data_IF_008155001116
#
_entry.id   IF_008155001116
#
_cell.length_a   1.000
_cell.length_b   1.000
_cell.length_c   1.000
_cell.angle_alpha   90.00
_cell.angle_beta   90.00
_cell.angle_gamma   90.00
#
_symmetry.space_group_name_H-M   'P 1'
#
loop_
_entity.id
_entity.type
_entity.pdbx_description
1 polymer ?
#
# COMPACT_ATOMS: atom_id res chain seq x y z
N UNK A 1 5.45 -36.88 -5.92
CA UNK A 1 6.97 -35.54 -6.21
C UNK A 1 6.52 -34.68 -4.89
N UNK A 2 7.20 -34.60 -4.36
CA UNK A 2 7.23 -33.41 -3.18
C UNK A 2 6.85 -32.19 -3.39
N UNK A 3 6.22 -31.69 -2.45
CA UNK A 3 4.95 -30.36 -2.66
C UNK A 3 6.11 -29.05 -3.01
N UNK A 4 5.84 -28.15 -3.60
CA UNK A 4 6.97 -27.17 -3.53
C UNK A 4 6.38 -26.26 -2.36
N UNK A 5 7.66 -26.20 -1.51
CA UNK A 5 7.74 -25.29 -0.35
C UNK A 5 6.88 -24.01 -0.75
N UNK A 6 7.25 -23.26 -1.93
CA UNK A 6 6.48 -21.91 -1.76
C UNK A 6 5.33 -21.71 -2.24
N UNK A 7 4.01 -23.01 -2.59
CA UNK A 7 2.42 -23.11 -3.63
C UNK A 7 3.24 -23.13 -4.84
N UNK A 8 2.06 -23.03 -6.03
CA UNK A 8 2.19 -22.89 -7.22
C UNK A 8 3.02 -22.13 -7.91
N UNK A 9 3.84 -22.13 -8.30
CA UNK A 9 4.84 -21.19 -9.38
C UNK A 9 3.71 -20.61 -10.33
N UNK A 10 3.81 -19.43 -10.60
CA UNK A 10 3.79 -18.71 -11.72
C UNK A 10 4.44 -18.35 -12.90
N UNK A 11 3.93 -18.74 -14.03
CA UNK A 11 4.98 -18.92 -15.22
C UNK A 11 5.21 -20.31 -15.13
N UNK A 12 6.01 -20.04 -16.64
CA UNK A 12 7.13 -21.46 -17.42
C UNK A 12 8.79 -21.78 -16.17
N UNK A 13 8.85 -21.11 -15.39
CA UNK A 13 10.09 -21.02 -14.80
C UNK A 13 10.49 -19.98 -13.31
N UNK A 14 11.15 -20.37 -12.83
CA UNK A 14 11.93 -19.70 -11.58
C UNK A 14 12.30 -17.88 -11.86
N UNK A 15 12.76 -17.94 -12.80
CA UNK A 15 13.22 -17.03 -13.53
C UNK A 15 11.97 -16.14 -13.73
N UNK A 16 11.61 -16.63 -14.40
CA UNK A 16 10.27 -16.03 -15.04
C UNK A 16 9.18 -15.44 -13.96
N UNK A 17 8.90 -16.24 -12.88
CA UNK A 17 8.38 -15.53 -11.78
C UNK A 17 8.56 -14.52 -11.26
N UNK A 18 9.89 -14.30 -11.14
CA UNK A 18 10.57 -13.51 -10.47
C UNK A 18 11.02 -11.98 -10.84
N UNK A 19 10.95 -12.15 -12.32
CA UNK A 19 10.51 -11.16 -13.38
C UNK A 19 9.54 -10.65 -13.02
N UNK A 20 8.31 -11.53 -13.34
CA UNK A 20 6.52 -11.10 -12.98
C UNK A 20 6.74 -10.27 -12.03
N UNK A 21 7.29 -11.13 -10.88
CA UNK A 21 6.88 -10.50 -9.29
C UNK A 21 7.34 -8.81 -9.63
N UNK A 22 8.75 -8.73 -9.83
CA UNK A 22 9.29 -7.57 -9.42
C UNK A 22 8.57 -6.51 -10.69
N UNK A 23 8.06 -6.75 -12.30
CA UNK A 23 7.42 -6.08 -12.82
C UNK A 23 6.17 -5.82 -11.79
N UNK A 24 5.48 -6.55 -11.59
CA UNK A 24 4.02 -6.19 -10.64
C UNK A 24 4.15 -5.46 -9.27
N UNK A 25 5.57 -5.44 -8.85
CA UNK A 25 5.91 -4.81 -7.72
C UNK A 25 6.04 -3.14 -7.81
N UNK A 26 6.52 -3.19 -9.12
CA UNK A 26 7.16 -1.76 -9.34
C UNK A 26 5.87 -0.95 -9.95
N UNK A 27 4.98 -1.78 -10.75
CA UNK A 27 3.59 -1.08 -11.27
C UNK A 27 2.34 -0.74 -9.55
N UNK A 28 3.02 -2.05 -9.42
CA UNK A 28 2.11 -1.42 -7.60
C UNK A 28 3.13 0.08 -6.90
N UNK A 29 3.87 0.09 -6.98
CA UNK A 29 4.36 1.16 -6.30
C UNK A 29 4.30 2.09 -7.27
N UNK A 30 4.43 2.83 -8.33
CA UNK A 30 4.24 3.60 -8.91
C UNK A 30 2.72 3.91 -8.98
N UNK A 31 1.78 3.21 -9.66
CA UNK A 31 0.70 3.52 -9.58
C UNK A 31 -0.39 3.59 -8.44
N UNK A 32 0.04 2.80 -7.13
CA UNK A 32 -0.53 2.74 -5.94
C UNK A 32 -1.79 1.52 -6.06
N UNK A 33 -2.17 1.15 -7.23
CA UNK A 33 -3.06 -0.18 -7.68
C UNK A 33 -2.46 -0.88 -8.56
N UNK A 34 -2.98 -2.30 -8.82
CA UNK A 34 -2.56 -3.08 -9.78
C UNK A 34 -3.67 -3.99 -10.12
N UNK A 35 -4.15 -4.21 -11.10
CA UNK A 35 -5.64 -5.09 -11.35
C UNK A 35 -4.80 -6.44 -12.28
N UNK A 36 -4.65 -7.72 -11.52
CA UNK A 36 -4.38 -8.77 -11.96
C UNK A 36 -4.74 -9.95 -11.82
N UNK A 37 -4.53 -11.36 -11.84
CA UNK A 37 -5.17 -12.19 -11.83
C UNK A 37 -4.98 -12.60 -9.86
N UNK A 38 -6.27 -13.06 -9.47
CA UNK A 38 -5.51 -13.34 -7.81
C UNK A 38 -4.64 -14.53 -7.27
N UNK A 39 -4.43 -15.34 -8.60
CA UNK A 39 -2.91 -15.82 -7.87
C UNK A 39 -2.04 -15.30 -7.97
N UNK A 40 -1.99 -14.60 -8.53
CA UNK A 40 -0.16 -13.46 -9.01
C UNK A 40 -0.77 -11.93 -7.91
N UNK A 41 -1.70 -11.80 -7.62
CA UNK A 41 -2.00 -10.55 -6.41
C UNK A 41 -1.49 -11.17 -5.33
N UNK A 42 -2.20 -12.70 -4.88
CA UNK A 42 -1.36 -13.34 -3.63
C UNK A 42 -0.45 -13.59 -3.16
N UNK A 43 0.34 -13.66 -4.35
CA UNK A 43 2.10 -14.15 -4.15
C UNK A 43 2.85 -13.13 -4.67
N UNK A 44 1.79 -11.85 -4.84
CA UNK A 44 2.70 -10.55 -4.82
C UNK A 44 2.64 -9.85 -3.68
N UNK A 45 1.93 -10.18 -2.78
CA UNK A 45 1.44 -9.77 -1.41
C UNK A 45 2.65 -9.69 -0.46
N UNK A 46 2.87 -10.91 -0.09
CA UNK A 46 4.41 -10.83 0.55
C UNK A 46 5.53 -10.46 0.35
N UNK A 47 5.42 -10.56 -1.22
CA UNK A 47 7.14 -9.92 -2.01
C UNK A 47 6.85 -8.73 -1.65
N UNK A 48 5.37 -7.46 -1.97
CA UNK A 48 5.69 -5.93 -1.80
C UNK A 48 5.66 -5.65 -0.46
N UNK A 49 5.21 -6.75 0.45
CA UNK A 49 5.03 -5.82 1.96
C UNK A 49 6.60 -6.12 2.46
N UNK A 50 7.26 -7.36 2.34
CA UNK A 50 8.50 -7.44 2.59
C UNK A 50 9.75 -6.16 1.94
N UNK A 51 9.27 -5.44 0.82
CA UNK A 51 9.79 -4.32 0.21
C UNK A 51 9.43 -2.97 0.98
N UNK A 52 8.20 -2.92 1.32
CA UNK A 52 7.90 -2.34 2.00
C UNK A 52 8.11 -1.68 3.44
N UNK A 53 8.43 -3.20 4.20
CA UNK A 53 9.12 -3.39 5.43
C UNK A 53 10.87 -2.69 4.82
N UNK A 54 11.31 -3.23 4.39
CA UNK A 54 12.69 -2.45 4.01
C UNK A 54 12.91 -1.21 3.71
N UNK A 55 11.66 -0.70 3.31
CA UNK A 55 11.75 0.78 2.90
C UNK A 55 11.30 1.58 4.37
N UNK A 56 10.96 1.13 5.20
CA UNK A 56 10.24 1.38 6.84
C UNK A 56 11.82 1.27 7.42
N UNK A 57 12.96 0.77 7.44
CA UNK A 57 14.02 0.62 7.94
C UNK A 57 14.86 1.97 7.23
N UNK A 58 14.83 2.69 6.42
CA UNK A 58 15.41 3.78 5.64
C UNK A 58 17.05 3.58 5.70
N UNK A 59 17.81 2.63 5.87
CA UNK A 59 19.14 2.43 5.91
C UNK A 59 19.90 2.18 4.76
N UNK A 60 20.90 2.85 4.60
CA UNK A 60 21.64 2.19 3.26
C UNK A 60 21.59 0.95 3.05
N UNK A 61 21.91 -0.23 3.76
CA UNK A 61 21.56 -1.50 3.43
C UNK A 61 20.39 -2.03 2.59
N UNK A 62 18.93 -1.48 3.80
CA UNK A 62 17.66 -1.94 3.18
C UNK A 62 17.64 -1.35 1.70
N UNK A 63 18.14 0.04 1.33
CA UNK A 63 17.95 0.66 -0.32
C UNK A 63 18.87 -0.46 -0.86
N UNK A 64 19.98 -1.23 -0.51
CA UNK A 64 20.63 -1.70 -1.85
C UNK A 64 19.87 -2.87 -1.77
N UNK A 65 19.50 -3.54 -0.49
CA UNK A 65 18.43 -4.80 -0.84
C UNK A 65 17.58 -4.72 -1.81
N UNK A 66 16.81 -3.66 -1.65
CA UNK A 66 15.34 -3.23 -2.37
C UNK A 66 16.15 -2.65 -3.88
N UNK A 67 17.23 -2.27 -4.15
CA UNK A 67 17.25 -1.75 -5.80
C UNK A 67 17.83 -3.33 -6.35
N UNK A 68 18.29 -4.28 -5.41
CA UNK A 68 18.74 -5.79 -5.90
C UNK A 68 17.24 -6.70 -6.54
N UNK A 69 16.37 -5.71 -6.40
CA UNK A 69 14.80 -6.58 -6.69
C UNK A 69 14.18 -5.95 -7.29
N UNK A 70 14.48 -4.08 -7.43
CA UNK A 70 13.62 -3.46 -8.32
C UNK A 70 14.64 -2.71 -9.08
N UNK A 71 14.88 -2.73 -10.34
CA UNK A 71 15.76 -2.16 -11.33
C UNK A 71 15.10 -0.86 -11.25
N UNK A 72 13.97 0.02 -10.97
CA UNK A 72 13.76 1.02 -11.58
C UNK A 72 14.27 2.05 -10.31
N UNK A 73 15.03 3.10 -10.81
CA UNK A 73 15.29 3.95 -9.27
C UNK A 73 14.18 5.15 -8.65
N UNK A 74 13.51 5.80 -9.80
CA UNK A 74 12.68 6.87 -9.17
C UNK A 74 11.26 5.78 -8.32
N UNK A 75 10.92 4.27 -8.82
CA UNK A 75 10.25 3.74 -7.72
C UNK A 75 11.04 3.30 -6.78
N UNK A 76 12.40 3.23 -6.40
CA UNK A 76 13.19 3.06 -5.41
C UNK A 76 12.75 4.18 -4.89
N UNK A 77 12.92 5.18 -4.94
CA UNK A 77 13.03 6.73 -4.68
C UNK A 77 11.58 6.59 -3.79
N UNK A 78 10.20 7.07 -5.02
CA UNK A 78 8.65 7.07 -4.04
C UNK A 78 8.79 5.88 -2.96
N UNK A 79 9.01 5.14 -2.85
CA UNK A 79 9.17 3.93 -2.49
C UNK A 79 9.37 4.31 -0.46
N UNK A 80 11.11 4.65 -0.84
CA UNK A 80 12.21 5.16 0.38
C UNK A 80 11.14 7.26 1.06
N UNK A 81 11.16 8.13 0.10
CA UNK A 81 10.35 8.82 0.44
C UNK A 81 9.11 9.04 0.96
N UNK A 82 8.18 8.81 0.16
CA UNK A 82 6.53 8.64 -0.05
C UNK A 82 5.81 7.14 1.31
N UNK A 83 6.46 6.49 0.83
CA UNK A 83 5.85 5.25 0.91
C UNK A 83 5.97 4.58 2.35
N UNK A 84 7.53 4.10 2.39
CA UNK A 84 7.87 3.64 3.70
C UNK A 84 7.49 4.98 4.57
N UNK A 85 7.74 6.03 5.20
CA UNK A 85 7.28 6.73 6.34
C UNK A 85 6.09 6.89 6.19
N UNK A 86 4.90 6.58 5.36
CA UNK A 86 3.40 7.05 5.74
C UNK A 86 3.22 5.50 6.41
N UNK A 87 4.11 4.34 6.55
CA UNK A 87 3.73 3.17 7.25
C UNK A 87 4.66 2.71 8.23
N UNK A 88 5.07 3.88 8.71
CA UNK A 88 6.41 4.18 10.01
C UNK A 88 5.19 3.27 11.50
N UNK A 89 4.03 3.84 11.83
CA UNK A 89 3.16 3.24 12.87
C UNK A 89 2.81 2.23 12.84
N UNK A 90 2.52 1.31 11.14
CA UNK A 90 1.94 0.46 10.81
C UNK A 90 2.78 -0.77 11.20
N UNK A 91 2.85 -2.20 11.69
CA UNK A 91 3.26 -3.60 12.02
C UNK A 91 2.84 -4.40 11.03
N UNK A 92 2.99 -4.41 9.36
CA UNK A 92 2.24 -5.45 8.62
C UNK A 92 1.07 -4.82 8.39
N UNK A 93 0.33 -5.46 7.20
CA UNK A 93 -0.85 -5.78 5.73
C UNK A 93 -0.92 -3.89 5.08
N UNK A 94 0.21 -4.04 4.65
CA UNK A 94 0.26 -2.76 3.97
C UNK A 94 -0.12 -2.50 2.33
N UNK A 95 -0.97 -3.87 2.20
CA UNK A 95 -1.42 -4.07 1.01
C UNK A 95 -2.82 -4.65 1.09
N UNK A 96 -4.15 -4.17 0.20
CA UNK A 96 -5.18 -5.09 0.47
C UNK A 96 -5.54 -5.59 -1.20
N UNK A 97 -6.07 -6.60 -1.20
CA UNK A 97 -6.68 -7.24 -2.34
C UNK A 97 -7.99 -7.33 -1.74
N UNK A 98 -8.67 -6.75 -3.44
CA UNK A 98 -10.10 -7.03 -3.21
C UNK A 98 -10.65 -7.30 -4.62
N UNK A 99 -11.24 -8.64 -4.41
CA UNK A 99 -11.75 -9.57 -5.62
C UNK A 99 -12.51 -8.86 -6.49
N UNK A 100 -12.57 -8.77 -7.83
CA UNK A 100 -13.80 -8.03 -8.90
C UNK A 100 -14.77 -9.15 -9.49
N UNK A 101 -14.04 -10.46 -9.55
CA UNK A 101 -14.76 -11.73 -10.62
C UNK A 101 -14.01 -11.96 -11.41
N UNK A 102 -14.95 -13.22 -12.21
CA UNK A 102 -14.11 -14.00 -13.26
C UNK A 102 -13.63 -12.68 -14.44
N UNK A 103 -12.46 -13.03 -15.21
CA UNK A 103 -12.14 -12.63 -16.40
C UNK A 103 -13.38 -12.77 -17.49
N UNK A 104 -13.20 -11.69 -18.35
CA UNK A 104 -14.29 -12.30 -19.66
C UNK A 104 -13.75 -13.44 -20.58
N UNK A 105 -14.09 -13.97 -21.05
CA UNK A 105 -13.25 -15.27 -22.15
C UNK A 105 -12.96 -16.40 -21.24
N UNK A 106 -11.82 -16.28 -20.36
CA UNK A 106 -11.20 -17.68 -19.78
C UNK A 106 -11.74 -17.40 -18.44
N UNK A 107 -12.43 -16.80 -17.80
CA UNK A 107 -13.08 -17.17 -16.37
C UNK A 107 -12.30 -16.97 -15.38
N UNK A 108 -11.19 -16.51 -15.43
CA UNK A 108 -9.74 -16.19 -14.47
C UNK A 108 -9.90 -15.48 -13.72
N UNK A 109 -10.47 -15.69 -11.87
CA UNK A 109 -10.53 -15.14 -11.05
C UNK A 109 -9.61 -13.64 -10.84
N UNK A 110 -10.15 -12.51 -11.06
CA UNK A 110 -9.42 -11.49 -10.69
C UNK A 110 -9.48 -10.94 -9.82
N UNK A 111 -8.61 -10.00 -9.18
CA UNK A 111 -8.04 -8.91 -8.51
C UNK A 111 -7.73 -7.55 -8.38
N UNK A 112 -7.79 -6.72 -7.93
CA UNK A 112 -7.09 -5.56 -7.85
C UNK A 112 -6.11 -5.59 -5.96
N UNK A 113 -4.76 -5.81 -6.46
CA UNK A 113 -4.20 -5.27 -5.03
C UNK A 113 -3.61 -3.76 -5.16
N UNK A 114 -3.78 -2.89 -3.95
CA UNK A 114 -3.44 -1.57 -3.54
C UNK A 114 -2.62 -1.33 -2.64
N UNK A 115 -1.97 -0.54 -2.50
CA UNK A 115 -1.48 -0.12 -1.42
C UNK A 115 -2.14 0.47 -0.29
N UNK A 116 -2.47 0.80 0.68
CA UNK A 116 -3.40 1.37 1.85
C UNK A 116 -2.58 2.36 1.85
N UNK A 117 -3.58 3.39 1.83
CA UNK A 117 -3.07 5.16 1.85
C UNK A 117 -4.05 5.10 3.18
N UNK A 118 -3.27 5.12 4.16
CA UNK A 118 -3.65 5.84 5.68
C UNK A 118 -5.00 6.91 5.28
N UNK A 119 -5.70 6.63 5.78
CA UNK A 119 -7.53 6.79 5.97
C UNK A 119 -7.89 6.98 4.38
N UNK A 120 -9.01 5.71 4.57
CA UNK A 120 -10.04 5.75 3.74
C UNK A 120 -10.89 7.43 3.46
N UNK A 121 -10.56 8.01 2.54
CA UNK A 121 -11.23 9.40 2.24
C UNK A 121 -12.45 10.00 3.05
N UNK A 122 -13.59 8.19 3.36
CA UNK A 122 -14.55 8.11 4.04
C UNK A 122 -13.89 8.90 5.49
N UNK A 123 -12.89 8.02 5.93
CA UNK A 123 -12.58 8.43 7.30
C UNK A 123 -11.48 9.72 7.68
N UNK A 124 -10.95 10.12 6.51
CA UNK A 124 -10.74 11.56 6.85
C UNK A 124 -12.23 12.65 6.83
N UNK A 125 -12.92 12.29 5.85
CA UNK A 125 -14.25 13.53 5.75
C UNK A 125 -14.91 13.50 6.77
N UNK A 126 -14.49 12.17 7.48
CA UNK A 126 -15.59 11.99 8.81
C UNK A 126 -15.56 12.57 10.16
N UNK A 127 -13.56 12.66 10.35
CA UNK A 127 -12.68 13.33 11.06
C UNK A 127 -13.14 14.39 11.04
N UNK A 128 -12.80 14.96 9.79
CA UNK A 128 -12.93 17.08 9.01
C UNK A 128 -14.06 17.22 9.49
N UNK A 129 -15.60 16.60 9.16
CA UNK A 129 -16.06 17.18 9.37
C UNK A 129 -17.05 17.16 10.90
N UNK A 130 -16.39 15.85 11.87
CA UNK A 130 -17.00 15.93 13.14
C UNK A 130 -15.85 17.19 13.91
N UNK A 131 -14.07 17.14 13.41
CA UNK A 131 -13.71 18.52 14.11
C UNK A 131 -14.37 20.29 13.39
N UNK A 132 -15.16 20.27 12.22
CA UNK A 132 -15.71 21.36 11.76
C UNK A 132 -17.01 21.53 12.72
N UNK A 133 -17.52 20.60 12.71
CA UNK A 133 -19.30 20.57 13.76
C UNK A 133 -18.84 20.96 15.27
N UNK A 134 -17.63 20.02 15.71
CA UNK A 134 -16.78 20.57 16.80
C UNK A 134 -16.57 22.18 17.46
N UNK A 135 -16.20 22.37 16.35
CA UNK A 135 -15.57 23.89 16.20
C UNK A 135 -16.74 24.81 16.68
N UNK A 136 -17.59 24.47 15.60
CA UNK A 136 -19.08 25.35 15.28
C UNK A 136 -19.96 25.09 16.33
N UNK A 137 -20.05 24.37 17.74
CA UNK A 137 -20.52 23.86 18.67
C UNK A 137 -19.65 24.84 19.88
N UNK A 138 -18.63 25.15 19.76
CA UNK A 138 -17.87 25.64 21.21
C UNK A 138 -18.80 27.11 21.47
N UNK A 139 -19.16 27.34 22.32
CA UNK A 139 -19.79 28.43 23.11
C UNK A 139 -19.05 29.82 22.39
N UNK A 140 -19.01 31.06 21.88
CA UNK A 140 -18.25 31.82 22.07
C UNK A 140 -18.31 32.58 23.33
N UNK A 141 -17.51 32.89 24.50
CA UNK A 141 -17.67 33.50 25.36
C UNK A 141 -18.03 34.61 24.84
N UNK A 142 -18.77 35.55 25.71
CA UNK A 142 -19.51 36.72 25.90
C UNK A 142 -18.33 37.42 26.68
N UNK A 143 -17.68 38.05 26.17
CA UNK A 143 -17.13 39.32 27.18
C UNK A 143 -17.79 40.12 27.46
N UNK A 144 -18.60 40.19 28.70
CA UNK A 144 -19.35 40.86 29.75
C UNK A 144 -18.00 41.99 29.90
N UNK A 145 -18.72 43.13 29.20
CA UNK A 145 -17.87 44.41 29.73
C UNK A 145 -18.01 44.79 31.60
N UNK A 146 -17.13 45.12 32.13
CA UNK A 146 -17.14 45.71 33.49
C UNK A 146 -16.97 46.91 33.63
N UNK A 147 -17.64 47.72 33.09
CA UNK A 147 -17.65 49.38 33.30
C UNK A 147 -18.66 50.17 34.10
N UNK A 148 -17.82 50.43 35.45
CA UNK A 148 -18.69 51.41 36.18
C UNK A 148 -17.77 51.02 37.65
N UNK A 149 -17.14 51.89 37.68
CA UNK A 149 -17.15 53.60 38.36
C UNK A 149 -15.92 54.03 38.87
#
# INVERSE_FOLDING_TARGET
MPRPTKGPRLGSGPAHEKALLRTLAEQLFENGKVRTTEAKARRLRPFAEKLITQAKKGNLAARRQVMAEISNKSVVHTLFTEIGPRFESRNGGYTRITKIGPRKGDSAPMAVIEVISEGTPAKQEVVAEAEKTAKKAAPKKKTAAKKAE
#
